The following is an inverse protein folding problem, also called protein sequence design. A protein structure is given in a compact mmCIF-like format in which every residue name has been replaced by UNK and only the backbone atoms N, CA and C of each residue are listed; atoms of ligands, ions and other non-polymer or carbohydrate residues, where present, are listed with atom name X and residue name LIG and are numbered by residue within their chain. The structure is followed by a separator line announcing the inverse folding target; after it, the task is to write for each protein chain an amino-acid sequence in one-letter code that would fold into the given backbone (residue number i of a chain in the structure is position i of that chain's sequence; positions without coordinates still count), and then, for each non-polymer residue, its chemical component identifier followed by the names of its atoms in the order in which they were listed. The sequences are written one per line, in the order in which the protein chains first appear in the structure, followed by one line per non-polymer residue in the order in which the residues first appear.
data_IF_195911706198
#
_entry.id   IF_195911706198
#
_cell.length_a   1.000
_cell.length_b   1.000
_cell.length_c   1.000
_cell.angle_alpha   90.00
_cell.angle_beta   90.00
_cell.angle_gamma   90.00
#
_symmetry.space_group_name_H-M   'P 1'
#
loop_
_entity.id
_entity.type
_entity.pdbx_description
1 polymer ?
#
# COMPACT_ATOMS: atom_id res chain seq x y z
N UNK A 1 2.02 0.84 -18.05
CA UNK A 1 2.75 1.33 -16.64
C UNK A 1 1.78 1.96 -16.03
N UNK A 2 1.27 0.88 -14.74
CA UNK A 2 0.00 1.23 -14.20
C UNK A 2 0.49 1.65 -12.99
N UNK A 3 -0.37 3.02 -12.13
CA UNK A 3 -0.38 3.60 -11.25
C UNK A 3 -1.28 3.32 -10.15
N UNK A 4 -1.14 2.93 -9.06
CA UNK A 4 -2.54 3.38 -8.24
C UNK A 4 -2.45 4.19 -7.91
N UNK A 5 -2.93 4.84 -7.72
CA UNK A 5 -3.17 6.56 -7.36
C UNK A 5 -3.66 6.82 -5.86
N UNK A 6 -3.98 5.79 -5.25
CA UNK A 6 -4.76 5.93 -3.66
C UNK A 6 -5.01 3.93 -3.56
N UNK A 7 -4.30 3.67 -2.24
CA UNK A 7 -4.69 2.65 -1.46
C UNK A 7 -4.63 2.64 -0.35
N UNK A 8 -5.21 1.45 0.57
CA UNK A 8 -4.97 1.24 1.84
C UNK A 8 -3.63 0.47 2.19
N UNK A 9 -2.99 -0.11 1.97
CA UNK A 9 -1.90 -0.87 1.90
C UNK A 9 -1.16 -0.42 3.62
N UNK A 10 -1.53 0.40 4.22
CA UNK A 10 -0.91 0.85 6.17
C UNK A 10 -2.36 0.28 6.59
N UNK A 11 -3.42 -0.10 6.21
CA UNK A 11 -4.54 -0.66 7.29
C UNK A 11 -4.12 -2.31 8.04
N UNK A 12 -4.53 -2.11 9.20
CA UNK A 12 -4.07 -3.72 10.14
C UNK A 12 -4.62 -5.01 8.86
N UNK A 13 -5.03 -4.67 8.30
CA UNK A 13 -6.23 -5.80 7.37
C UNK A 13 -4.39 -6.78 6.57
N UNK A 14 -3.55 -5.32 6.46
CA UNK A 14 -2.70 -6.13 5.34
C UNK A 14 -1.22 -6.53 6.55
N UNK A 15 -1.17 -6.48 7.65
CA UNK A 15 -0.13 -6.69 8.14
C UNK A 15 0.39 -8.00 7.92
N UNK A 16 -0.40 -9.41 7.22
CA UNK A 16 0.10 -10.30 7.39
C UNK A 16 1.10 -10.67 6.22
N UNK A 17 0.18 -9.92 5.00
CA UNK A 17 0.63 -10.24 3.91
C UNK A 17 0.65 -8.86 2.60
N UNK A 18 0.93 -7.84 3.69
CA UNK A 18 1.67 -6.59 2.93
C UNK A 18 2.46 -6.98 1.79
N UNK A 19 3.59 -7.43 2.06
CA UNK A 19 4.63 -7.78 0.84
C UNK A 19 4.06 -8.52 -0.35
N UNK A 20 3.40 -9.29 -0.14
CA UNK A 20 2.81 -10.48 -1.01
C UNK A 20 2.02 -9.56 -1.76
N UNK A 21 1.00 -9.13 -1.16
CA UNK A 21 0.06 -8.07 -1.70
C UNK A 21 0.79 -7.11 -2.76
N UNK A 22 1.90 -6.59 -2.12
CA UNK A 22 2.72 -5.79 -3.70
C UNK A 22 3.50 -6.00 -4.39
N UNK A 23 4.07 -7.88 -4.17
CA UNK A 23 4.25 -8.15 -5.17
C UNK A 23 3.77 -8.57 -5.92
N UNK A 24 2.23 -9.12 -5.64
CA UNK A 24 1.27 -9.37 -6.93
C UNK A 24 1.37 -8.34 -7.76
N UNK A 25 1.20 -7.11 -6.82
CA UNK A 25 0.70 -5.57 -7.56
C UNK A 25 1.82 -5.32 -8.52
N UNK A 26 2.90 -5.94 -8.31
CA UNK A 26 4.08 -5.15 -9.10
C UNK A 26 3.77 -6.57 -10.56
N UNK A 27 3.78 -7.78 -10.33
CA UNK A 27 3.99 -9.00 -11.16
C UNK A 27 2.51 -8.86 -11.95
N UNK A 28 1.23 -7.80 -11.88
CA UNK A 28 0.07 -7.50 -12.54
C UNK A 28 0.10 -6.20 -13.48
N UNK A 29 1.56 -5.07 -13.15
CA UNK A 29 1.93 -4.40 -13.95
C UNK A 29 2.28 -3.06 -12.94
N UNK A 30 1.74 -2.71 -11.98
CA UNK A 30 1.72 -1.88 -11.08
C UNK A 30 2.84 -1.25 -10.58
N UNK A 31 3.44 -0.17 -10.95
CA UNK A 31 5.06 0.37 -11.19
C UNK A 31 4.77 1.18 -9.54
N UNK A 32 3.97 1.71 -9.35
CA UNK A 32 3.90 2.81 -8.09
C UNK A 32 2.35 2.75 -7.84
N UNK A 33 2.04 2.95 -6.05
CA UNK A 33 1.26 2.71 -5.23
C UNK A 33 1.24 4.08 -4.37
N UNK A 34 0.38 4.84 -4.13
CA UNK A 34 0.09 5.76 -3.16
C UNK A 34 -0.58 5.64 -2.10
N UNK A 35 -0.42 5.08 -1.04
CA UNK A 35 -0.75 5.04 0.61
C UNK A 35 -1.35 6.00 1.08
N UNK A 36 -2.62 6.17 1.38
CA UNK A 36 -2.92 7.12 2.35
C UNK A 36 -3.38 7.10 3.36
N UNK A 37 -2.72 7.99 4.05
CA UNK A 37 -3.33 8.29 5.70
C UNK A 37 -4.92 8.45 5.96
N UNK A 38 -5.40 7.62 6.90
CA UNK A 38 -6.77 8.56 7.56
C UNK A 38 -7.14 8.19 8.36
N UNK A 39 -6.20 8.07 9.43
CA UNK A 39 -6.64 8.21 10.74
C UNK A 39 -5.01 8.26 11.09
N UNK A 40 -4.80 8.60 12.76
CA UNK A 40 -3.07 8.85 12.95
C UNK A 40 -2.44 7.66 12.52
N UNK A 41 -2.60 6.61 13.18
CA UNK A 41 -1.85 5.40 13.07
C UNK A 41 -1.29 5.46 11.42
N UNK A 42 -2.37 5.33 10.41
CA UNK A 42 -2.04 4.77 9.23
C UNK A 42 -1.27 5.78 8.33
N UNK A 43 -1.68 7.25 8.78
CA UNK A 43 -0.58 8.62 8.81
C UNK A 43 0.68 8.09 8.70
N UNK A 44 0.66 7.55 10.15
CA UNK A 44 2.16 7.20 10.59
C UNK A 44 3.33 6.32 10.03
N UNK A 45 2.06 5.23 9.61
CA UNK A 45 2.30 3.86 8.52
C UNK A 45 2.63 4.20 7.51
N UNK A 46 2.19 5.28 7.02
CA UNK A 46 1.95 5.79 4.97
C UNK A 46 3.18 6.48 5.25
N UNK A 47 4.11 7.04 6.03
CA UNK A 47 5.20 7.83 5.74
C UNK A 47 6.20 6.59 5.93
N UNK A 48 6.45 5.77 6.44
CA UNK A 48 6.87 4.17 7.26
C UNK A 48 7.67 3.43 5.17
N UNK A 49 6.15 3.40 5.27
CA UNK A 49 6.28 2.54 3.68
C UNK A 49 6.58 2.94 2.64
#
# INVERSE_FOLDING_TARGET
MLFDTHAHLNAVQYEEDLEQVIERARAEGVSHIVVVGFDRPTIDRAIEL
#
